data_IF_704039433070
#
_entry.id   IF_704039433070
#
_cell.length_a   1.000
_cell.length_b   1.000
_cell.length_c   1.000
_cell.angle_alpha   90.00
_cell.angle_beta   90.00
_cell.angle_gamma   90.00
#
_symmetry.space_group_name_H-M   'P 1'
#
loop_
_entity.id
_entity.type
_entity.pdbx_description
1 polymer ?
#
# COMPACT_ATOMS: atom_id res chain seq x y z
N UNK A 1 -5.65 7.91 -2.11
CA UNK A 1 -5.32 6.52 -1.07
C UNK A 1 -3.74 6.83 -0.96
N UNK A 2 -3.29 6.42 0.20
CA UNK A 2 -1.93 6.31 0.39
C UNK A 2 -1.54 4.85 0.92
N UNK A 3 -1.70 4.37 1.51
CA UNK A 3 -1.58 3.02 1.89
C UNK A 3 -3.18 2.23 2.48
N UNK A 4 -2.90 0.98 2.10
CA UNK A 4 -4.57 -0.24 2.28
C UNK A 4 -3.65 -0.59 3.53
N UNK A 5 -4.11 -0.44 4.59
CA UNK A 5 -3.41 -1.43 5.55
C UNK A 5 -4.50 -2.32 6.30
N UNK A 6 -4.53 -3.64 5.47
CA UNK A 6 -5.76 -4.62 5.47
C UNK A 6 -5.23 -5.57 6.04
N UNK A 7 -4.21 -6.24 6.79
CA UNK A 7 -3.42 -6.40 8.12
C UNK A 7 -2.11 -6.10 8.62
N UNK A 8 -2.04 -6.59 9.72
CA UNK A 8 -0.59 -6.00 10.13
C UNK A 8 0.67 -6.74 9.76
N UNK A 9 0.65 -8.37 9.40
CA UNK A 9 1.51 -8.85 8.46
C UNK A 9 1.63 -8.26 6.54
N UNK A 10 2.15 -7.66 6.36
CA UNK A 10 2.67 -7.16 4.87
C UNK A 10 2.85 -8.36 4.39
N UNK A 11 2.43 -9.21 4.57
CA UNK A 11 1.66 -10.49 3.06
C UNK A 11 0.93 -10.63 3.15
N UNK A 12 0.09 -11.09 4.87
CA UNK A 12 -1.34 -11.23 4.57
C UNK A 12 -2.15 -10.08 3.84
N UNK A 13 -1.41 -8.65 4.01
CA UNK A 13 -2.52 -7.42 3.61
C UNK A 13 -1.75 -7.49 2.46
N UNK A 14 -1.03 -7.55 1.67
CA UNK A 14 -1.00 -8.12 -0.03
C UNK A 14 -1.29 -8.76 -0.68
N UNK A 15 -1.90 -10.10 -0.29
CA UNK A 15 -2.97 -11.28 -0.80
C UNK A 15 -4.06 -10.25 -0.45
N UNK A 16 -4.87 -9.78 0.35
CA UNK A 16 -5.70 -8.71 0.64
C UNK A 16 -6.44 -7.93 -0.42
N UNK A 17 -5.30 -7.56 -1.26
CA UNK A 17 -5.43 -6.36 -2.71
C UNK A 17 -6.33 -7.21 -3.26
N UNK A 18 -7.11 -6.78 -4.51
CA UNK A 18 -7.78 -6.91 -5.39
C UNK A 18 -6.45 -6.96 -6.32
N UNK A 19 -7.03 -7.77 -7.56
CA UNK A 19 -6.20 -7.22 -8.73
C UNK A 19 -5.84 -5.58 -9.29
N UNK A 20 -6.85 -5.31 -9.44
CA UNK A 20 -6.63 -3.44 -9.68
C UNK A 20 -5.85 -3.43 -8.41
N UNK A 21 -5.95 -2.96 -7.15
CA UNK A 21 -4.73 -2.77 -6.36
C UNK A 21 -3.23 -3.29 -6.43
N UNK A 22 -3.41 -4.30 -6.41
CA UNK A 22 -2.18 -5.12 -7.46
C UNK A 22 -0.99 -4.43 -8.40
N UNK A 23 -1.63 -4.46 -9.16
CA UNK A 23 -1.24 -3.20 -9.88
C UNK A 23 -1.28 -2.00 -9.93
N UNK A 24 -1.99 -0.97 -9.47
CA UNK A 24 -2.02 0.35 -9.22
C UNK A 24 -1.27 -0.05 -7.78
N UNK A 25 -1.24 -0.29 -7.10
CA UNK A 25 -0.63 0.28 -5.49
C UNK A 25 1.39 0.27 -5.50
N UNK A 26 1.49 -0.72 -6.63
CA UNK A 26 3.10 -0.77 -6.75
C UNK A 26 3.66 -0.05 -6.65
N UNK A 27 3.15 0.89 -7.76
CA UNK A 27 4.12 2.61 -8.06
C UNK A 27 3.84 3.51 -7.14
N UNK A 28 2.78 3.81 -6.13
CA UNK A 28 2.19 4.09 -4.92
C UNK A 28 3.43 4.26 -3.83
N UNK A 29 3.66 2.74 -3.64
CA UNK A 29 4.37 2.41 -2.68
C UNK A 29 6.12 2.64 -2.86
N UNK A 30 6.17 2.26 -4.44
CA UNK A 30 7.57 3.01 -4.74
C UNK A 30 7.99 4.70 -4.42
N UNK A 31 6.77 5.33 -4.21
CA UNK A 31 6.81 6.43 -4.75
C UNK A 31 7.21 6.84 -2.81
N UNK A 32 6.18 6.06 -2.02
CA UNK A 32 6.16 6.78 -0.83
C UNK A 32 7.87 6.12 0.04
N UNK A 33 8.11 4.95 -0.70
CA UNK A 33 9.52 4.69 0.32
C UNK A 33 10.58 5.80 -0.48
N UNK A 34 10.22 6.06 -1.67
CA UNK A 34 11.35 6.75 -2.50
C UNK A 34 11.36 8.43 -1.54
N UNK A 35 10.14 8.51 -1.22
CA UNK A 35 10.12 10.01 -0.42
C UNK A 35 11.05 10.11 0.86
N UNK A 36 10.65 8.87 1.03
CA UNK A 36 10.99 8.42 2.60
C UNK A 36 13.45 9.09 2.32
N UNK A 37 13.56 8.05 1.35
CA UNK A 37 15.08 8.44 1.09
C UNK A 37 15.17 10.06 0.91
N UNK A 38 14.49 10.86 0.26
CA UNK A 38 14.78 11.59 -0.30
C UNK A 38 15.12 12.79 0.74
N UNK A 39 13.96 12.76 2.06
CA UNK A 39 13.57 13.33 2.30
C UNK A 39 14.70 13.57 3.51
N UNK A 40 15.36 11.93 4.45
CA UNK A 40 16.14 11.85 5.15
C UNK A 40 17.39 12.11 4.77
N UNK A 41 17.72 11.64 3.34
CA UNK A 41 18.91 11.17 2.72
C UNK A 41 18.93 12.10 1.69
N UNK A 42 19.00 13.45 1.77
CA UNK A 42 18.99 14.62 0.63
C UNK A 42 20.31 14.80 -0.24
N UNK A 43 21.60 13.93 0.29
CA UNK A 43 22.93 14.12 -0.33
C UNK A 43 23.03 12.58 -0.89
N UNK A 44 22.23 11.39 -0.45
CA UNK A 44 22.47 9.93 -1.02
C UNK A 44 22.00 9.74 -2.05
N UNK A 45 21.95 9.28 -3.34
CA UNK A 45 21.90 9.05 -4.64
C UNK A 45 20.81 7.93 -4.98
N UNK A 46 19.95 8.66 -5.56
CA UNK A 46 19.30 7.69 -6.55
C UNK A 46 17.91 6.97 -6.36
N UNK A 47 17.19 7.87 -6.22
CA UNK A 47 15.50 7.23 -6.35
C UNK A 47 14.58 8.18 -7.11
N UNK A 48 13.61 7.71 -7.75
CA UNK A 48 13.13 8.67 -8.80
C UNK A 48 12.10 10.12 -7.95
N UNK A 49 12.72 10.92 -7.91
CA UNK A 49 11.55 12.11 -7.20
C UNK A 49 10.49 11.90 -7.45
N UNK A 50 9.71 12.41 -6.59
CA UNK A 50 7.82 12.56 -6.66
C UNK A 50 7.49 13.13 -8.38
N UNK A 51 8.16 14.57 -7.76
CA UNK A 51 8.36 15.13 -9.10
C UNK A 51 8.86 15.41 -10.33
N UNK A 52 9.66 14.12 -10.75
CA UNK A 52 10.05 13.81 -12.22
C UNK A 52 9.09 12.41 -12.52
N UNK A 53 8.20 11.66 -11.98
CA UNK A 53 8.19 10.66 -12.13
C UNK A 53 6.37 11.68 -12.83
N UNK A 54 6.44 11.50 -14.35
CA UNK A 54 5.21 11.44 -15.15
C UNK A 54 3.76 11.14 -14.82
N UNK A 55 2.96 11.94 -14.29
CA UNK A 55 2.12 11.55 -13.70
C UNK A 55 1.00 10.66 -14.77
N UNK A 56 1.20 10.81 -16.18
CA UNK A 56 0.68 9.98 -17.02
C UNK A 56 0.96 8.35 -16.71
N UNK A 57 2.58 8.43 -16.50
CA UNK A 57 2.86 6.80 -16.71
C UNK A 57 2.35 5.99 -15.33
N UNK A 58 1.32 6.36 -14.49
CA UNK A 58 0.97 5.04 -13.77
C UNK A 58 -0.64 5.12 -14.20
N UNK A 59 -0.98 5.44 -15.24
CA UNK A 59 -2.33 5.85 -15.50
C UNK A 59 -3.66 5.78 -14.97
N UNK A 60 -2.97 6.78 -14.14
CA UNK A 60 -3.98 7.12 -12.82
C UNK A 60 -4.68 8.35 -13.68
N UNK A 61 -5.48 7.63 -14.32
CA UNK A 61 -7.08 8.72 -14.81
C UNK A 61 -7.16 9.43 -13.63
N UNK A 62 -7.16 10.82 -13.00
CA UNK A 62 -7.63 11.56 -12.16
C UNK A 62 -9.22 11.69 -11.44
N UNK A 63 -9.92 10.72 -12.08
CA UNK A 63 -11.19 11.07 -12.01
C UNK A 63 -11.86 9.86 -11.01
N UNK A 64 -11.12 8.51 -10.72
CA UNK A 64 -11.64 7.58 -9.48
C UNK A 64 -11.71 7.93 -8.21
N UNK A 65 -11.72 6.91 -7.54
CA UNK A 65 -12.06 7.11 -5.90
C UNK A 65 -10.39 7.17 -5.55
N UNK A 66 -9.51 6.93 -6.68
CA UNK A 66 -7.64 6.50 -6.07
C UNK A 66 -7.00 8.69 -6.10
N UNK A 67 -8.02 9.46 -7.46
CA UNK A 67 -7.26 10.64 -7.27
C UNK A 67 -7.95 11.67 -6.16
N UNK A 68 -9.05 11.22 -5.34
CA UNK A 68 -9.04 12.43 -3.72
C UNK A 68 -8.95 11.77 -2.79
N UNK A 69 -7.76 10.44 -2.86
CA UNK A 69 -7.53 9.89 -1.82
C UNK A 69 -5.79 9.72 -1.32
N UNK A 70 -4.98 10.67 -2.42
CA UNK A 70 -3.29 10.66 -2.66
C UNK A 70 -2.85 11.90 -1.85
N UNK A 71 -3.08 11.35 -0.30
CA UNK A 71 -2.30 12.18 0.86
C UNK A 71 -1.34 11.64 1.18
N UNK A 72 -0.18 11.75 0.13
CA UNK A 72 1.32 11.41 0.39
C UNK A 72 2.10 12.38 1.52
N UNK A 73 1.66 13.86 1.68
CA UNK A 73 1.92 14.19 2.95
C UNK A 73 1.96 12.91 4.49
N UNK A 74 1.23 12.80 4.69
CA UNK A 74 0.69 12.13 5.54
C UNK A 74 1.33 10.64 5.60
N UNK A 75 1.04 9.79 4.99
CA UNK A 75 1.58 8.65 4.76
C UNK A 75 3.12 8.65 4.48
N UNK A 76 3.44 9.34 3.88
CA UNK A 76 5.22 9.66 3.58
C UNK A 76 6.01 10.14 5.39
N UNK A 77 4.94 11.09 6.47
CA UNK A 77 5.34 11.10 7.52
C UNK A 77 5.71 10.29 8.21
N UNK A 78 4.36 9.56 7.87
CA UNK A 78 4.48 8.02 8.70
C UNK A 78 5.99 7.10 8.45
N UNK A 79 6.00 6.74 7.60
CA UNK A 79 7.22 5.69 6.67
C UNK A 79 8.29 6.81 7.55
N UNK A 80 8.89 7.76 7.10
CA UNK A 80 9.66 8.20 7.83
C UNK A 80 9.83 8.58 9.19
N UNK A 81 9.01 8.08 10.33
CA UNK A 81 8.89 8.62 11.51
C UNK A 81 10.23 8.04 11.75
N UNK A 82 10.18 6.16 11.79
CA UNK A 82 10.40 4.95 12.22
C UNK A 82 11.01 3.91 11.26
N UNK A 83 12.50 3.50 11.86
CA UNK A 83 12.81 2.28 10.88
C UNK A 83 11.65 1.15 10.65
N UNK A 84 11.15 1.17 11.58
CA UNK A 84 10.22 -0.31 11.68
C UNK A 84 8.95 -0.21 10.75
N UNK A 85 8.70 1.48 10.55
CA UNK A 85 7.26 1.77 9.67
C UNK A 85 8.30 1.73 8.32
N UNK A 86 9.09 1.71 7.99
CA UNK A 86 10.09 1.71 6.74
C UNK A 86 9.81 0.26 5.82
N UNK A 87 10.29 -0.62 7.10
CA UNK A 87 10.42 -1.66 6.93
C UNK A 87 9.19 -2.13 6.27
N UNK A 88 8.24 -2.05 7.57
CA UNK A 88 7.37 -2.55 7.26
C UNK A 88 6.32 -2.33 5.86
N UNK A 89 6.43 -1.03 5.47
CA UNK A 89 5.86 -0.60 4.15
C UNK A 89 6.72 -1.67 2.68
N UNK A 90 7.92 -1.41 2.86
CA UNK A 90 9.40 -1.86 2.27
C UNK A 90 8.44 -3.75 2.50
N UNK A 91 8.15 -4.79 2.77
CA UNK A 91 7.93 -5.52 2.76
C UNK A 91 6.34 -5.76 2.08
N UNK A 92 5.80 -5.07 2.65
CA UNK A 92 4.35 -4.77 2.06
C UNK A 92 5.16 -4.91 0.52
N UNK A 93 5.38 -3.62 0.02
CA UNK A 93 6.01 -3.39 -1.57
C UNK A 93 6.35 -4.72 -2.00
N UNK A 94 7.74 -5.35 -1.29
CA UNK A 94 8.08 -6.41 -1.58
C UNK A 94 6.68 -7.71 -1.77
N UNK A 95 5.87 -7.71 -1.14
CA UNK A 95 4.79 -8.87 -0.84
C UNK A 95 3.99 -8.58 -2.44
N UNK A 96 3.78 -7.20 -2.42
CA UNK A 96 2.81 -6.81 -3.57
C UNK A 96 3.51 -7.22 -4.81
N UNK A 97 4.70 -7.41 -4.61
CA UNK A 97 5.79 -7.66 -5.87
C UNK A 97 5.59 -8.91 -6.64
N UNK A 98 5.53 -9.69 -5.07
CA UNK A 98 5.27 -11.03 -5.47
C UNK A 98 3.83 -11.59 -5.74
N UNK A 99 2.71 -10.90 -5.30
CA UNK A 99 1.55 -11.14 -5.86
C UNK A 99 1.44 -10.72 -7.59
N UNK A 100 2.11 -9.61 -7.67
CA UNK A 100 2.24 -9.13 -9.11
C UNK A 100 2.28 -10.14 -10.06
N UNK A 101 4.19 -11.36 -9.76
CA UNK A 101 4.45 -12.12 -10.46
C UNK A 101 3.52 -13.32 -10.61
N UNK A 102 2.89 -13.72 -8.96
CA UNK A 102 1.98 -14.57 -8.86
C UNK A 102 0.84 -14.50 -9.88
N UNK A 103 0.15 -13.88 -9.74
CA UNK A 103 -0.90 -13.19 -10.78
C UNK A 103 -0.78 -13.45 -12.45
N UNK A 104 0.20 -12.45 -13.03
CA UNK A 104 0.19 -11.82 -14.18
C UNK A 104 1.39 -12.51 -14.77
N UNK A 105 2.69 -13.42 -14.26
CA UNK A 105 3.57 -13.95 -14.69
C UNK A 105 4.58 -13.05 -15.39
N UNK A 106 4.44 -11.85 -15.01
CA UNK A 106 5.28 -10.63 -15.13
C UNK A 106 5.81 -10.43 -14.00
N UNK A 107 7.13 -9.67 -14.27
CA UNK A 107 8.07 -9.20 -13.04
C UNK A 107 7.41 -7.44 -13.79
N UNK A 108 7.06 -6.45 -12.45
CA UNK A 108 6.95 -5.02 -12.48
C UNK A 108 8.25 -4.71 -12.41
N UNK A 109 8.38 -3.14 -13.79
CA UNK A 109 9.65 -2.80 -13.57
C UNK A 109 9.79 -2.16 -12.25
N UNK A 110 9.44 -1.52 -11.61
CA UNK A 110 10.04 -0.80 -10.32
C UNK A 110 10.88 -2.06 -9.38
N UNK A 111 10.45 -3.09 -9.41
CA UNK A 111 11.50 -4.14 -8.72
C UNK A 111 12.54 -4.73 -9.41
N UNK A 112 12.63 -4.50 -10.32
CA UNK A 112 14.47 -4.54 -11.17
C UNK A 112 15.10 -3.50 -11.26
N UNK A 113 14.35 -2.17 -11.36
CA UNK A 113 15.37 -0.85 -10.67
C UNK A 113 15.65 -0.82 -9.53
N UNK A 114 14.60 -0.49 -8.75
CA UNK A 114 14.50 -0.29 -7.32
C UNK A 114 15.11 -0.89 -6.07
N UNK A 115 14.58 -2.59 -6.31
CA UNK A 115 14.43 -3.43 -5.44
C UNK A 115 16.15 -2.96 -4.07
N UNK A 116 17.25 -3.03 -4.83
CA UNK A 116 18.13 -2.61 -4.11
C UNK A 116 18.67 -1.43 -3.21
N UNK A 117 17.82 -0.76 -4.22
CA UNK A 117 17.78 0.37 -3.09
C UNK A 117 17.11 0.70 -2.25
N UNK A 118 15.55 0.45 -2.25
CA UNK A 118 14.73 0.65 -1.45
C UNK A 118 14.89 -0.70 -0.18
N UNK A 119 15.52 -1.72 -0.48
CA UNK A 119 15.96 -2.45 0.76
C UNK A 119 16.32 -1.94 1.74
N UNK A 120 17.34 -0.92 2.02
CA UNK A 120 17.80 -0.05 2.93
C UNK A 120 17.19 0.66 3.36
N UNK A 121 16.74 0.77 4.80
CA UNK A 121 16.52 2.14 5.06
C UNK A 121 17.25 3.59 5.14
N UNK A 122 16.54 4.44 5.02
CA UNK A 122 17.33 5.77 4.72
C UNK A 122 18.68 6.20 5.97
N UNK A 123 19.62 5.71 6.22
CA UNK A 123 20.84 6.55 7.01
C UNK A 123 20.37 7.45 7.97
N UNK A 124 19.59 8.39 8.29
CA UNK A 124 18.94 9.35 9.39
C UNK A 124 17.80 9.28 9.38
N UNK A 125 17.14 7.82 9.36
CA UNK A 125 15.97 7.16 9.78
C UNK A 125 15.53 7.40 11.35
N UNK A 126 15.02 7.45 12.08
CA UNK A 126 14.89 7.18 13.81
C UNK A 126 14.52 5.65 13.84
N UNK A 127 15.55 5.40 14.40
CA UNK A 127 15.24 3.95 15.34
C UNK A 127 14.14 3.83 16.08
N UNK A 128 13.16 2.69 15.91
CA UNK A 128 11.83 3.33 17.05
C UNK A 128 10.95 1.63 16.05
N UNK A 129 9.63 1.51 17.43
CA UNK A 129 8.73 0.53 17.39
C UNK A 129 8.02 0.62 15.68
N UNK A 130 7.16 -0.32 15.32
CA UNK A 130 6.11 0.01 14.91
C UNK A 130 4.73 0.59 15.09
N UNK A 131 4.49 1.72 14.68
CA UNK A 131 2.86 2.34 14.58
C UNK A 131 1.87 1.87 14.01
N UNK A 132 1.10 1.79 14.46
CA UNK A 132 0.11 1.99 13.31
C UNK A 132 -0.55 3.80 12.48
N UNK A 133 -0.42 3.62 11.34
CA UNK A 133 -0.78 4.04 10.23
C UNK A 133 -2.08 5.03 10.35
N UNK A 134 -1.77 6.59 10.70
CA UNK A 134 -3.77 6.72 11.16
C UNK A 134 -4.14 6.91 9.72
N UNK A 135 -5.51 6.16 9.82
CA UNK A 135 -6.57 6.01 8.38
C UNK A 135 -6.73 6.90 8.07
N UNK A 136 -6.21 7.35 6.64
CA UNK A 136 -6.75 8.30 5.85
C UNK A 136 -7.96 8.06 4.59
N UNK A 137 -8.97 7.87 5.32
CA UNK A 137 -10.76 7.34 4.49
C UNK A 137 -11.42 8.26 5.15
N UNK A 138 -12.69 8.39 4.94
CA UNK A 138 -14.04 9.06 4.84
C UNK A 138 -14.21 8.08 6.29
N UNK A 139 -15.05 9.44 7.20
CA UNK A 139 -14.90 9.33 8.72
C UNK A 139 -16.31 8.57 8.87
N UNK A 140 -17.02 7.97 8.51
CA UNK A 140 -18.23 6.63 8.32
C UNK A 140 -17.32 5.18 8.26
N UNK A 141 -16.61 5.52 7.83
CA UNK A 141 -15.52 4.02 7.84
C UNK A 141 -14.59 4.20 8.99
N UNK A 142 -14.16 4.73 9.59
CA UNK A 142 -13.53 4.97 10.66
C UNK A 142 -13.81 4.05 12.24
N UNK A 143 -13.23 3.35 12.34
CA UNK A 143 -13.64 1.74 13.46
C UNK A 143 -12.96 2.48 14.69
N UNK A 144 -13.22 2.49 15.81
CA UNK A 144 -12.74 3.10 17.37
C UNK A 144 -13.14 1.96 18.52
N UNK A 145 -12.53 1.96 19.77
CA UNK A 145 -12.86 1.24 20.82
C UNK A 145 -12.66 -0.50 20.81
N UNK A 146 -12.18 -0.86 19.28
CA UNK A 146 -11.21 -1.80 19.88
C UNK A 146 -10.21 -1.93 20.67
N UNK A 147 -9.35 -3.05 20.81
CA UNK A 147 -8.51 -3.51 22.09
C UNK A 147 -7.11 -2.72 21.82
N UNK A 148 -6.73 -2.59 20.83
CA UNK A 148 -5.84 -2.02 20.11
C UNK A 148 -6.00 -1.31 18.91
N UNK A 149 -4.83 -0.20 18.83
CA UNK A 149 -4.73 1.25 18.02
C UNK A 149 -4.56 0.10 16.50
N UNK A 150 -3.77 -1.20 16.29
CA UNK A 150 -3.70 -1.67 15.16
C UNK A 150 -5.12 -2.25 14.86
N UNK A 151 -5.64 -2.80 15.35
CA UNK A 151 -6.93 -3.15 14.91
C UNK A 151 -8.26 -2.41 14.77
N UNK A 152 -8.11 -1.12 15.18
CA UNK A 152 -9.01 0.17 15.16
C UNK A 152 -8.68 0.64 13.12
N UNK A 153 -7.42 0.63 13.06
CA UNK A 153 -6.57 1.00 12.19
C UNK A 153 -7.25 -0.40 10.57
N UNK A 154 -6.72 -1.44 10.93
CA UNK A 154 -7.01 -2.79 10.21
C UNK A 154 -8.38 -2.34 9.82
N UNK A 155 -9.42 -2.67 11.21
CA UNK A 155 -11.36 -2.90 10.88
C UNK A 155 -11.41 -1.24 10.16
N UNK A 156 -10.99 -0.18 10.04
CA UNK A 156 -11.15 0.82 9.36
C UNK A 156 -11.14 0.87 7.87
N UNK A 157 -10.10 0.12 8.03
CA UNK A 157 -9.42 0.13 6.17
C UNK A 157 -10.28 -1.30 5.40
N UNK A 158 -10.31 -2.47 6.60
CA UNK A 158 -11.20 -3.08 5.77
C UNK A 158 -12.88 -2.75 5.62
N UNK A 159 -13.37 -2.11 6.84
CA UNK A 159 -14.81 -1.52 6.38
C UNK A 159 -14.75 -0.61 4.91
N UNK A 160 -13.95 0.61 4.82
CA UNK A 160 -13.83 0.93 3.42
C UNK A 160 -13.56 -0.02 2.59
N UNK A 161 -12.61 -0.78 2.87
CA UNK A 161 -11.99 -1.45 1.14
C UNK A 161 -13.63 -2.38 1.09
N UNK A 162 -14.69 -2.93 1.93
CA UNK A 162 -15.39 -4.15 1.61
C UNK A 162 -16.38 -3.03 0.57
N UNK A 163 -16.58 -1.42 1.21
CA UNK A 163 -17.48 -0.61 -0.31
C UNK A 163 -16.68 -0.90 -1.13
N UNK A 164 -15.16 -0.39 -1.66
CA UNK A 164 -15.02 0.03 -2.65
C UNK A 164 -15.14 -1.32 -3.21
N UNK A 165 -14.92 -2.68 -2.68
CA UNK A 165 -14.92 -3.46 -3.67
C UNK A 165 -16.48 -4.14 -3.93
N UNK A 166 -17.54 -3.81 -3.16
CA UNK A 166 -18.57 -3.81 -3.82
C UNK A 166 -19.09 -2.91 -4.91
N UNK A 167 -19.04 -1.95 -5.10
CA UNK A 167 -18.56 -0.63 -5.70
C UNK A 167 -17.88 -1.04 -7.04
N UNK A 168 -17.03 -1.70 -7.32
CA UNK A 168 -16.57 -1.95 -8.24
C UNK A 168 -16.21 -3.05 -9.35
N UNK A 169 -16.92 -4.05 -8.52
CA UNK A 169 -16.75 -5.61 -8.89
C UNK A 169 -15.45 -6.22 -8.71
N UNK A 170 -14.69 -6.14 -7.80
CA UNK A 170 -13.44 -6.18 -7.71
C UNK A 170 -13.15 -7.55 -7.77
N UNK A 171 -12.07 -8.24 -8.22
CA UNK A 171 -11.37 -9.54 -8.52
C UNK A 171 -10.49 -9.66 -7.86
N UNK A 172 -9.88 -11.03 -7.78
CA UNK A 172 -8.75 -11.68 -7.17
C UNK A 172 -8.34 -12.65 -8.26
N UNK A 173 -8.48 -12.85 -9.28
CA UNK A 173 -8.07 -14.07 -10.61
C UNK A 173 -7.08 -13.36 -10.87
N UNK A 174 -6.22 -12.79 -11.45
CA UNK A 174 -5.38 -12.50 -12.16
C UNK A 174 -5.64 -12.59 -13.27
N UNK A 175 -4.49 -13.43 -14.39
CA UNK A 175 -4.91 -13.71 -15.68
C UNK A 175 -5.32 -14.96 -15.73
N UNK A 176 -5.40 -15.99 -14.56
CA UNK A 176 -6.24 -17.09 -14.37
C UNK A 176 -7.14 -16.99 -13.52
N UNK A 177 -8.74 -17.47 -13.93
CA UNK A 177 -9.59 -16.99 -13.08
C UNK A 177 -9.48 -18.30 -11.81
N UNK A 178 -9.65 -17.28 -10.91
CA UNK A 178 -9.68 -18.04 -9.47
C UNK A 178 -8.54 -18.10 -9.09
N UNK A 179 -7.14 -17.40 -9.34
CA UNK A 179 -6.17 -17.67 -8.80
C UNK A 179 -5.77 -17.42 -7.51
N UNK A 180 -6.72 -16.25 -7.19
CA UNK A 180 -6.34 -15.98 -5.74
C UNK A 180 -7.82 -16.03 -5.41
N UNK A 181 -8.31 -15.97 -3.64
CA UNK A 181 -10.08 -15.77 -3.65
C UNK A 181 -9.76 -14.39 -2.62
N UNK A 182 -11.16 -13.74 -2.73
CA UNK A 182 -11.03 -13.16 -1.82
C UNK A 182 -11.21 -13.47 -0.17
N UNK A 183 -10.23 -12.31 0.59
CA UNK A 183 -9.97 -12.69 2.23
C UNK A 183 -11.64 -13.17 2.40
N UNK A 184 -11.82 -13.79 3.88
CA UNK A 184 -12.69 -14.14 4.36
C UNK A 184 -13.50 -12.83 4.72
N UNK A 185 -13.05 -11.67 5.13
CA UNK A 185 -13.70 -10.80 5.84
C UNK A 185 -14.56 -9.94 4.98
N UNK A 186 -14.12 -10.26 3.57
CA UNK A 186 -14.75 -9.59 2.14
C UNK A 186 -16.14 -10.48 2.24
N UNK A 187 -16.12 -11.79 2.42
CA UNK A 187 -17.02 -12.55 2.22
C UNK A 187 -18.35 -12.84 2.94
N UNK A 188 -17.55 -12.62 4.22
CA UNK A 188 -18.70 -12.51 5.96
C UNK A 188 -19.65 -11.84 6.00
N UNK A 189 -19.57 -10.63 4.92
CA UNK A 189 -20.64 -9.85 4.89
C UNK A 189 -21.57 -9.65 3.77
N UNK A 190 -21.01 -10.68 2.76
CA UNK A 190 -22.38 -10.72 1.52
C UNK A 190 -23.65 -11.21 1.90
N UNK A 191 -23.89 -12.26 3.31
CA UNK A 191 -24.71 -13.27 3.47
C UNK A 191 -25.45 -12.45 4.85
N UNK A 192 -25.87 -10.82 4.70
CA UNK A 192 -26.82 -10.36 5.77
C UNK A 192 -27.85 -9.58 4.51
#
# INVERSE_FOLDING_TARGET
MNILFLDIDPRMCAYAHCDEHVKGMIPIYTKLLSTAHHVLDPQGKIVPHLDEVDPDYYGVETGGLMGELINIPYTAAWIKSYDANYMWMHDLWFWMHKEYWYRYDEMHEDWTNLYNKLSHTPENIIKGEFTAPSPFIPEEFIVQGLEDEFQNTIESYRSYYRNWVEENDAKWGGIVENMRTPPSWILENANV
#
